data_IF_875066786854
#
_entry.id   IF_875066786854
#
_cell.length_a   1.000
_cell.length_b   1.000
_cell.length_c   1.000
_cell.angle_alpha   90.00
_cell.angle_beta   90.00
_cell.angle_gamma   90.00
#
_symmetry.space_group_name_H-M   'P 1'
#
loop_
_entity.id
_entity.type
_entity.pdbx_description
1 polymer ?
#
# COMPACT_ATOMS: atom_id res chain seq x y z
N UNK A 1 -2.06 -12.96 41.81
CA UNK A 1 -3.02 -13.55 41.29
C UNK A 1 -3.95 -12.54 40.96
N UNK A 2 -4.06 -11.97 39.40
CA UNK A 2 -4.63 -11.58 38.77
C UNK A 2 -6.28 -11.89 38.60
N UNK A 3 -6.98 -11.71 39.22
CA UNK A 3 -8.39 -12.24 39.59
C UNK A 3 -9.08 -11.20 37.79
N UNK A 4 -8.86 -11.30 37.00
CA UNK A 4 -9.59 -10.92 35.21
C UNK A 4 -10.98 -11.92 34.94
N UNK A 5 -11.67 -10.87 35.12
CA UNK A 5 -12.93 -11.70 34.60
C UNK A 5 -12.52 -11.84 33.05
N UNK A 6 -13.63 -13.02 32.74
CA UNK A 6 -13.29 -13.54 30.94
C UNK A 6 -13.37 -12.50 30.31
N UNK A 7 -14.05 -11.29 30.39
CA UNK A 7 -14.19 -10.17 29.33
C UNK A 7 -13.11 -9.24 29.32
N UNK A 8 -12.39 -9.57 30.93
CA UNK A 8 -11.18 -8.71 31.07
C UNK A 8 -10.50 -9.29 29.92
N UNK A 9 -10.22 -10.00 30.01
CA UNK A 9 -9.19 -11.25 29.47
C UNK A 9 -9.76 -10.92 27.96
N UNK A 10 -10.86 -11.23 27.74
CA UNK A 10 -10.71 -11.26 26.23
C UNK A 10 -10.34 -9.40 25.44
N UNK A 11 -10.87 -8.62 26.45
CA UNK A 11 -10.25 -7.16 26.12
C UNK A 11 -8.79 -7.19 26.24
N UNK A 12 -8.05 -7.82 27.03
CA UNK A 12 -6.50 -7.85 26.96
C UNK A 12 -5.76 -8.39 25.91
N UNK A 13 -6.38 -9.61 25.66
CA UNK A 13 -5.72 -10.30 24.38
C UNK A 13 -5.96 -9.85 23.16
N UNK A 14 -6.80 -9.26 22.96
CA UNK A 14 -7.63 -8.17 21.51
C UNK A 14 -6.65 -7.28 21.45
N UNK A 15 -6.24 -6.28 22.69
CA UNK A 15 -5.07 -5.49 22.74
C UNK A 15 -3.80 -6.10 22.53
N UNK A 16 -3.00 -7.31 22.80
CA UNK A 16 -1.98 -7.73 22.79
C UNK A 16 -2.01 -8.15 20.94
N UNK A 17 -3.27 -8.62 20.95
CA UNK A 17 -3.15 -9.01 19.13
C UNK A 17 -2.84 -7.98 18.26
N UNK A 18 -3.54 -6.93 18.68
CA UNK A 18 -3.16 -5.19 17.98
C UNK A 18 -2.15 -4.76 18.14
N UNK A 19 -1.32 -4.78 19.53
CA UNK A 19 -0.13 -4.20 19.77
C UNK A 19 0.96 -5.33 18.75
N UNK A 20 0.55 -6.85 18.66
CA UNK A 20 1.44 -7.64 18.02
C UNK A 20 1.60 -7.10 16.43
N UNK A 21 0.68 -6.86 15.84
CA UNK A 21 -0.19 -6.46 14.60
C UNK A 21 1.05 -5.38 14.14
N UNK A 22 0.47 -4.77 14.94
CA UNK A 22 1.44 -2.78 14.83
C UNK A 22 2.84 -3.11 14.60
N UNK A 23 3.29 -3.97 16.00
CA UNK A 23 4.96 -4.25 15.61
C UNK A 23 5.35 -4.84 14.44
N UNK A 24 4.60 -6.05 14.24
CA UNK A 24 5.44 -6.83 12.89
C UNK A 24 4.76 -5.77 11.68
N UNK A 25 3.87 -4.92 11.25
CA UNK A 25 3.92 -4.09 10.60
C UNK A 25 5.26 -3.13 10.69
N UNK A 26 5.25 -2.20 11.77
CA UNK A 26 6.03 -1.19 12.08
C UNK A 26 7.58 -2.54 11.33
N UNK A 27 7.84 -3.58 12.39
CA UNK A 27 9.27 -4.11 11.82
C UNK A 27 9.18 -4.14 9.87
N UNK A 28 8.27 -4.34 9.54
CA UNK A 28 8.01 -4.74 7.78
C UNK A 28 8.78 -3.88 7.25
N UNK A 29 8.18 -2.41 7.77
CA UNK A 29 8.18 -0.75 7.44
C UNK A 29 9.42 -0.59 7.52
N UNK A 30 10.25 -0.73 9.06
CA UNK A 30 11.80 -0.44 9.01
C UNK A 30 12.94 -1.14 8.45
N UNK A 31 12.31 -2.74 7.96
CA UNK A 31 13.12 -3.53 6.99
C UNK A 31 13.11 -3.16 5.85
N UNK A 32 12.05 -2.71 5.05
CA UNK A 32 11.57 -2.75 3.67
C UNK A 32 12.52 -1.04 3.65
N UNK A 33 13.00 -0.35 4.73
CA UNK A 33 13.27 1.07 4.44
C UNK A 33 11.61 1.81 3.99
N UNK A 34 10.77 1.51 4.20
CA UNK A 34 9.61 2.54 3.78
C UNK A 34 9.77 3.78 4.27
N UNK A 35 9.47 4.86 3.55
CA UNK A 35 9.39 6.15 3.38
C UNK A 35 8.09 7.21 2.93
N UNK A 36 7.52 7.56 4.11
CA UNK A 36 6.33 8.27 3.51
C UNK A 36 6.48 9.25 2.56
N UNK A 37 5.82 9.07 1.89
CA UNK A 37 5.30 10.29 0.39
C UNK A 37 3.89 10.83 0.61
N UNK A 38 3.93 12.05 0.54
CA UNK A 38 2.70 13.07 0.38
C UNK A 38 3.03 13.48 -0.98
N UNK A 39 1.72 13.25 -1.89
CA UNK A 39 1.61 14.24 -2.58
C UNK A 39 -0.12 14.87 -2.77
N UNK A 40 -0.54 16.01 -3.53
CA UNK A 40 -1.53 16.12 -3.44
C UNK A 40 -1.81 15.56 -5.24
N UNK A 41 -2.85 14.99 -5.31
CA UNK A 41 -3.77 14.44 -5.86
C UNK A 41 -5.03 14.82 -6.76
N UNK A 42 -5.86 14.72 -7.76
CA UNK A 42 -7.17 15.67 -7.98
C UNK A 42 -8.12 13.91 -7.80
N UNK A 43 -9.34 14.46 -8.28
CA UNK A 43 -10.42 13.24 -7.87
C UNK A 43 -10.38 12.37 -9.17
N UNK A 44 -9.55 12.76 -10.29
CA UNK A 44 -9.35 11.35 -11.14
C UNK A 44 -8.49 10.41 -10.56
N UNK A 45 -7.39 10.88 -10.41
CA UNK A 45 -6.17 9.71 -9.52
C UNK A 45 -6.35 9.26 -8.45
N UNK A 46 -7.76 9.40 -7.70
CA UNK A 46 -8.23 8.96 -6.49
C UNK A 46 -9.21 7.95 -7.22
N UNK A 47 -9.87 7.68 -8.04
CA UNK A 47 -10.63 6.83 -8.35
C UNK A 47 -9.56 5.82 -9.64
N UNK A 48 -8.61 6.22 -10.26
CA UNK A 48 -8.03 5.68 -10.74
C UNK A 48 -6.58 4.21 -9.56
N UNK A 49 -6.55 5.28 -8.63
CA UNK A 49 -5.69 4.11 -7.60
C UNK A 49 -6.83 3.36 -7.04
N UNK A 50 -7.91 3.58 -7.00
CA UNK A 50 -8.99 2.44 -6.49
C UNK A 50 -9.21 1.24 -7.60
N UNK A 51 -9.40 2.31 -8.78
CA UNK A 51 -9.44 1.31 -9.79
C UNK A 51 -8.59 0.05 -9.93
N UNK A 52 -6.85 0.52 -10.04
CA UNK A 52 -5.91 -0.32 -10.15
C UNK A 52 -5.83 -1.47 -8.30
N UNK A 53 -6.83 -1.11 -7.38
CA UNK A 53 -6.14 -1.31 -6.09
C UNK A 53 -7.66 -2.44 -6.47
N UNK A 54 -8.67 -2.53 -7.26
CA UNK A 54 -9.72 -3.53 -7.00
C UNK A 54 -8.91 -4.20 -7.98
N UNK A 55 -8.71 -3.91 -9.25
CA UNK A 55 -8.43 -5.11 -10.61
C UNK A 55 -7.17 -5.89 -10.38
N UNK A 56 -6.08 -5.36 -9.36
CA UNK A 56 -5.47 -6.09 -8.48
C UNK A 56 -5.28 -7.02 -7.51
N UNK A 57 -6.77 -6.99 -7.26
CA UNK A 57 -6.94 -7.53 -5.98
C UNK A 57 -6.34 -7.14 -4.62
N UNK A 58 -5.95 -6.01 -4.51
CA UNK A 58 -4.69 -5.39 -3.39
C UNK A 58 -5.93 -5.21 -2.17
N UNK A 59 -5.09 -5.26 -1.06
CA UNK A 59 -6.27 -5.11 -0.08
C UNK A 59 -5.85 -3.38 0.72
N UNK A 60 -4.58 -2.80 0.28
CA UNK A 60 -4.01 -1.66 0.46
C UNK A 60 -3.65 -0.76 -0.54
N UNK A 61 -4.54 0.08 -0.55
CA UNK A 61 -4.20 1.02 -1.61
C UNK A 61 -3.01 1.45 -2.11
N UNK A 62 -2.26 1.69 -0.86
CA UNK A 62 -0.38 1.81 -0.86
C UNK A 62 0.17 0.48 -1.31
N UNK A 63 0.05 -0.29 -1.51
CA UNK A 63 0.33 -1.61 -2.19
C UNK A 63 0.18 -1.68 -3.40
N UNK A 64 -1.21 -1.50 -3.95
CA UNK A 64 -1.60 -1.31 -5.17
C UNK A 64 -0.46 -0.46 -6.24
N UNK A 65 -0.64 0.50 -5.49
CA UNK A 65 0.74 2.06 -6.30
C UNK A 65 1.52 1.59 -5.89
N UNK A 66 2.32 0.89 -4.89
CA UNK A 66 3.45 1.23 -5.24
C UNK A 66 4.29 -0.28 -5.77
N UNK A 67 3.23 -1.01 -6.33
CA UNK A 67 3.50 -1.65 -7.43
C UNK A 67 3.53 -1.45 -9.09
N UNK A 68 2.65 -1.07 -8.73
CA UNK A 68 2.24 -0.37 -9.76
C UNK A 68 3.31 0.69 -10.33
N UNK A 69 3.81 1.39 -9.64
CA UNK A 69 5.19 2.38 -9.83
C UNK A 69 6.34 1.46 -10.00
N UNK A 70 6.41 0.44 -9.31
CA UNK A 70 7.44 -0.65 -9.80
C UNK A 70 7.33 -0.73 -11.21
N UNK A 71 6.50 -1.14 -11.58
CA UNK A 71 6.48 -2.15 -12.92
C UNK A 71 6.22 -1.03 -14.12
N UNK A 72 6.17 0.09 -13.77
CA UNK A 72 6.63 1.65 -14.95
C UNK A 72 7.55 1.62 -14.37
N UNK A 73 8.39 1.71 -12.98
CA UNK A 73 9.81 2.04 -13.08
C UNK A 73 10.39 0.97 -14.00
N UNK A 74 9.98 0.08 -13.94
CA UNK A 74 11.42 -1.34 -14.52
C UNK A 74 10.65 -1.16 -16.22
N UNK A 75 9.51 -0.70 -17.04
CA UNK A 75 9.53 -0.35 -18.43
C UNK A 75 10.30 1.03 -18.50
N UNK A 76 10.60 2.32 -17.56
CA UNK A 76 11.20 3.04 -17.82
C UNK A 76 13.06 2.98 -17.82
N UNK A 77 12.93 2.03 -16.99
CA UNK A 77 14.49 1.52 -17.09
C UNK A 77 15.30 0.23 -18.01
N UNK A 78 14.24 -0.26 -18.70
CA UNK A 78 14.62 -1.13 -19.59
C UNK A 78 14.37 -0.99 -21.00
N UNK A 79 13.44 0.29 -21.39
CA UNK A 79 13.28 0.64 -22.48
C UNK A 79 12.59 1.92 -22.44
N UNK A 80 13.42 3.32 -22.05
CA UNK A 80 12.97 4.62 -21.84
C UNK A 80 12.34 5.26 -23.37
N UNK A 81 12.19 4.70 -24.57
CA UNK A 81 11.24 4.88 -25.70
C UNK A 81 10.11 4.62 -25.31
N UNK A 82 9.92 2.93 -24.81
CA UNK A 82 8.42 2.99 -24.88
C UNK A 82 7.59 3.02 -23.60
N UNK A 83 8.48 3.44 -22.31
CA UNK A 83 7.79 4.39 -21.33
C UNK A 83 7.18 5.68 -21.91
N UNK A 84 8.16 6.61 -22.92
CA UNK A 84 7.98 7.44 -23.41
C UNK A 84 6.97 7.84 -24.12
N UNK A 85 6.39 6.51 -24.98
CA UNK A 85 5.32 6.30 -25.76
C UNK A 85 4.07 6.35 -24.64
N UNK A 86 4.11 5.44 -23.47
CA UNK A 86 3.11 4.58 -23.00
C UNK A 86 2.63 5.79 -22.18
N UNK A 87 3.62 7.29 -21.97
CA UNK A 87 3.40 8.06 -20.85
C UNK A 87 2.63 9.54 -21.66
N UNK A 88 3.15 9.51 -23.29
CA UNK A 88 2.13 10.52 -24.20
C UNK A 88 0.99 9.66 -24.19
N UNK A 89 -0.41 11.19 -23.43
CA UNK A 89 -1.25 11.34 -23.26
C UNK A 89 -2.30 11.56 -24.01
N UNK A 90 -1.92 11.57 -25.92
CA UNK A 90 -2.30 11.56 -27.02
C UNK A 90 -2.55 11.10 -27.43
N UNK A 91 -2.06 9.20 -27.22
CA UNK A 91 -2.19 8.46 -27.64
C UNK A 91 -3.49 7.66 -27.18
N UNK A 92 -4.40 7.37 -28.20
CA UNK A 92 -6.18 6.86 -27.17
C UNK A 92 -5.50 5.32 -26.62
N UNK A 93 -6.14 5.34 -25.94
CA UNK A 93 -6.40 4.10 -24.79
C UNK A 93 -7.15 3.31 -25.40
#
# INVERSE_FOLDING_TARGET
MTTETKTERKRRLARERSARRRARERKRREVIGERKFKIKIGAGIAADIECITLAGGFEEQDEAVTRAIRHVASIARRSPTAFRKAMNLRSPV
#
